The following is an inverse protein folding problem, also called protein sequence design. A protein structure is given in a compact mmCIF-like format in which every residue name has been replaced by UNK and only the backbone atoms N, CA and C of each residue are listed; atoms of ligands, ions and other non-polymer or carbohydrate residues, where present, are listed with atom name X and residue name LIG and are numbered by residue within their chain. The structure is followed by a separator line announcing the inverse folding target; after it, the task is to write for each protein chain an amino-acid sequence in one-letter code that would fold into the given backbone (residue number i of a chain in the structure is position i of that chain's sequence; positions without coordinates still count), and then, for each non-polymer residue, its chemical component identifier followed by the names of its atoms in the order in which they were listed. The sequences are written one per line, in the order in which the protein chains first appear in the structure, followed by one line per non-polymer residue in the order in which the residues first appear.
data_IF_764796142325
#
_entry.id   IF_764796142325
#
_cell.length_a   1.000
_cell.length_b   1.000
_cell.length_c   1.000
_cell.angle_alpha   90.00
_cell.angle_beta   90.00
_cell.angle_gamma   90.00
#
_symmetry.space_group_name_H-M   'P 1'
#
loop_
_entity.id
_entity.type
_entity.pdbx_description
1 polymer ?
#
# COMPACT_ATOMS: atom_id res chain seq x y z
N UNK A 1 50.32 74.03 41.08
CA UNK A 1 49.11 74.26 41.19
C UNK A 1 48.41 73.19 41.14
N UNK A 2 47.88 72.95 42.85
CA UNK A 2 46.28 72.00 42.57
C UNK A 2 45.14 72.61 42.75
N UNK A 3 44.30 72.23 42.32
CA UNK A 3 42.89 72.27 42.42
C UNK A 3 42.11 71.22 42.64
N UNK A 4 41.74 70.93 44.27
CA UNK A 4 40.48 69.96 45.35
C UNK A 4 39.02 70.42 44.25
N UNK A 5 38.33 69.22 43.97
CA UNK A 5 37.45 69.09 43.29
C UNK A 5 36.37 68.04 44.47
N UNK A 6 35.19 68.46 44.88
CA UNK A 6 34.38 67.99 46.47
C UNK A 6 33.84 66.79 45.88
N UNK A 7 33.93 65.57 46.85
CA UNK A 7 33.15 64.88 46.76
C UNK A 7 31.54 65.22 46.99
N UNK A 8 30.28 64.46 45.82
CA UNK A 8 29.14 64.57 45.57
C UNK A 8 29.26 63.37 46.37
N UNK A 9 27.63 62.84 47.71
CA UNK A 9 27.05 61.50 48.14
C UNK A 9 26.25 61.57 47.30
N UNK A 10 26.10 59.85 46.96
CA UNK A 10 24.70 59.79 46.14
C UNK A 10 24.29 59.03 46.86
N UNK A 11 22.92 59.60 47.41
CA UNK A 11 21.65 58.15 47.83
C UNK A 11 21.81 57.47 47.29
N UNK A 12 21.84 56.17 47.81
CA UNK A 12 21.21 54.71 47.06
C UNK A 12 19.52 54.85 47.57
N UNK A 13 18.72 54.47 46.63
CA UNK A 13 17.46 54.72 46.47
C UNK A 13 17.40 53.05 46.78
N UNK A 14 16.88 52.28 47.72
CA UNK A 14 16.35 50.61 47.42
C UNK A 14 15.04 51.15 46.32
N UNK A 15 15.17 50.08 45.31
CA UNK A 15 14.16 50.11 44.23
C UNK A 15 12.99 48.42 44.80
N UNK A 16 12.12 47.96 45.74
CA UNK A 16 12.12 46.49 46.00
C UNK A 16 11.01 46.28 44.17
N UNK A 17 11.44 45.38 43.55
CA UNK A 17 10.90 44.91 42.51
C UNK A 17 9.86 43.83 42.94
N UNK A 18 8.88 43.91 43.28
CA UNK A 18 8.10 42.63 43.57
C UNK A 18 7.64 41.87 41.64
N UNK A 19 8.02 40.88 42.36
CA UNK A 19 7.86 39.65 40.70
C UNK A 19 6.46 38.92 41.03
N UNK A 20 5.68 39.69 40.42
CA UNK A 20 4.31 38.85 40.06
C UNK A 20 4.77 37.62 39.02
N UNK A 21 5.11 36.59 39.53
CA UNK A 21 4.64 34.57 38.99
C UNK A 21 3.41 35.25 38.15
N UNK A 22 3.87 34.99 36.63
CA UNK A 22 2.84 34.69 35.85
C UNK A 22 1.75 33.24 36.35
N UNK A 23 0.74 33.34 36.26
CA UNK A 23 -0.35 31.84 36.94
C UNK A 23 -0.22 31.17 35.44
N UNK A 24 0.36 29.73 35.53
CA UNK A 24 0.77 28.76 35.06
C UNK A 24 -0.45 28.62 34.26
N UNK A 25 -0.66 28.44 32.62
CA UNK A 25 -2.04 28.44 32.25
C UNK A 25 -1.73 26.46 32.40
N UNK A 26 -2.26 26.23 32.81
CA UNK A 26 -2.56 24.37 32.64
C UNK A 26 -3.22 23.77 31.36
N UNK A 27 -2.06 23.50 30.73
CA UNK A 27 -2.44 23.47 29.19
C UNK A 27 -3.27 22.02 29.82
N UNK A 28 -4.66 21.53 29.22
CA UNK A 28 -5.16 20.56 29.29
C UNK A 28 -4.11 19.61 28.03
N UNK A 29 -3.29 18.60 28.42
CA UNK A 29 -3.53 18.21 27.96
C UNK A 29 -4.35 16.75 27.20
N UNK A 30 -5.31 17.04 26.81
CA UNK A 30 -6.01 16.65 25.80
C UNK A 30 -5.71 15.94 25.02
N UNK A 31 -5.73 14.15 25.04
CA UNK A 31 -5.08 13.30 24.75
C UNK A 31 -6.09 13.19 23.37
N UNK A 32 -5.71 13.14 22.39
CA UNK A 32 -5.92 13.33 21.21
C UNK A 32 -6.68 11.76 21.11
N UNK A 33 -7.89 11.83 20.28
CA UNK A 33 -9.22 10.68 20.47
C UNK A 33 -8.73 9.65 19.75
N UNK A 34 -8.93 8.75 20.08
CA UNK A 34 -8.14 7.47 19.89
C UNK A 34 -8.89 7.02 18.02
N UNK A 35 -7.78 6.85 17.34
CA UNK A 35 -8.48 6.44 16.40
C UNK A 35 -9.77 5.33 16.19
N UNK A 36 -10.38 5.28 15.23
CA UNK A 36 -11.83 5.23 15.17
C UNK A 36 -11.32 3.28 14.80
N UNK A 37 -12.11 1.86 15.66
CA UNK A 37 -11.81 0.79 15.30
C UNK A 37 -12.37 0.41 14.05
N UNK A 38 -12.27 -0.48 13.38
CA UNK A 38 -12.67 -0.82 12.20
C UNK A 38 -12.90 -2.51 12.54
N UNK A 39 -14.32 -2.97 11.52
CA UNK A 39 -13.64 -4.50 11.17
C UNK A 39 -13.48 -4.71 10.28
N UNK A 40 -12.52 -5.88 9.59
CA UNK A 40 -11.98 -5.73 8.18
C UNK A 40 -11.07 -7.37 7.96
N UNK A 41 -10.99 -7.71 6.85
CA UNK A 41 -10.26 -8.85 6.70
C UNK A 41 -8.89 -8.45 6.79
N UNK A 42 -8.39 -9.71 7.34
CA UNK A 42 -6.86 -9.23 7.48
C UNK A 42 -6.19 -10.29 6.91
N UNK A 43 -5.62 -9.87 5.22
CA UNK A 43 -5.79 -9.89 4.27
C UNK A 43 -6.99 -10.24 3.69
N UNK A 44 -7.59 -11.60 3.59
CA UNK A 44 -8.98 -12.08 3.16
C UNK A 44 -9.16 -13.54 3.83
N UNK A 45 -10.37 -13.46 3.95
CA UNK A 45 -10.96 -14.98 4.52
C UNK A 45 -9.77 -16.53 4.17
N UNK A 46 -9.93 -16.93 2.89
CA UNK A 46 -8.94 -17.60 2.50
C UNK A 46 -7.92 -17.65 3.12
N UNK A 47 -6.66 -16.35 3.04
CA UNK A 47 -6.00 -16.34 3.59
C UNK A 47 -5.62 -16.85 4.99
N UNK A 48 -6.90 -15.88 5.95
CA UNK A 48 -6.89 -15.87 7.04
C UNK A 48 -7.34 -17.51 7.83
N UNK A 49 -8.16 -18.11 7.13
CA UNK A 49 -8.87 -19.30 7.61
C UNK A 49 -7.75 -20.40 7.43
N UNK A 50 -7.20 -20.05 6.19
CA UNK A 50 -6.48 -21.54 5.49
C UNK A 50 -7.75 -22.78 4.94
N UNK A 51 -9.59 -22.03 4.86
CA UNK A 51 -10.15 -22.88 4.46
C UNK A 51 -10.21 -22.77 2.71
N UNK A 52 -9.96 -23.49 2.27
CA UNK A 52 -10.17 -23.60 1.07
C UNK A 52 -11.96 -23.87 0.21
N UNK A 53 -12.76 -24.30 1.08
CA UNK A 53 -14.20 -24.62 0.62
C UNK A 53 -14.57 -23.09 1.00
N UNK A 54 -14.24 -22.11 1.14
CA UNK A 54 -15.21 -21.16 1.16
C UNK A 54 -15.78 -20.69 0.09
N UNK A 55 -16.77 -19.74 -0.46
CA UNK A 55 -17.32 -18.95 -1.32
C UNK A 55 -18.12 -18.15 -0.90
N UNK A 56 -18.39 -17.17 -1.85
CA UNK A 56 -19.18 -15.95 -1.96
C UNK A 56 -20.14 -16.12 -0.94
N UNK A 57 -21.24 -17.28 -1.43
CA UNK A 57 -22.60 -17.32 -1.10
C UNK A 57 -23.48 -16.26 -0.86
N UNK A 58 -23.43 -15.16 -2.08
CA UNK A 58 -24.04 -14.51 -2.25
C UNK A 58 -24.20 -12.66 -1.04
N UNK A 59 -22.85 -13.18 -0.69
CA UNK A 59 -22.46 -11.89 0.17
C UNK A 59 -22.97 -12.32 1.67
N UNK A 60 -23.25 -13.34 2.05
CA UNK A 60 -23.31 -13.74 3.67
C UNK A 60 -22.37 -13.64 4.12
N UNK A 61 -22.90 -13.11 5.61
CA UNK A 61 -22.03 -12.52 6.19
C UNK A 61 -21.49 -13.96 7.06
N UNK A 62 -22.42 -14.81 7.04
CA UNK A 62 -21.56 -16.48 7.77
C UNK A 62 -21.21 -17.19 6.37
N UNK A 63 -20.59 -16.77 5.41
CA UNK A 63 -19.82 -17.29 4.28
C UNK A 63 -18.60 -16.97 4.82
N UNK A 64 -18.48 -16.69 5.64
CA UNK A 64 -16.74 -16.57 6.02
C UNK A 64 -16.54 -17.30 7.57
N UNK A 65 -15.81 -17.90 8.14
CA UNK A 65 -15.51 -17.83 9.86
C UNK A 65 -15.61 -16.00 10.65
N UNK A 66 -16.46 -16.38 11.47
CA UNK A 66 -16.51 -14.99 12.24
C UNK A 66 -14.93 -14.82 12.72
N UNK A 67 -13.90 -16.00 12.93
CA UNK A 67 -12.32 -15.19 13.25
C UNK A 67 -11.87 -14.86 11.77
N UNK A 68 -12.43 -14.70 10.96
CA UNK A 68 -11.72 -13.78 9.70
C UNK A 68 -11.70 -12.05 9.91
N UNK A 69 -12.50 -11.71 10.74
CA UNK A 69 -12.91 -10.63 10.62
C UNK A 69 -11.96 -9.79 11.86
N UNK A 70 -10.90 -9.59 11.49
CA UNK A 70 -9.90 -8.28 12.09
C UNK A 70 -10.54 -6.98 13.12
N UNK A 71 -10.20 -6.36 14.12
CA UNK A 71 -10.63 -4.93 14.26
C UNK A 71 -8.95 -4.37 14.30
N UNK A 72 -8.94 -3.55 13.82
CA UNK A 72 -7.92 -2.42 13.39
C UNK A 72 -8.52 -1.04 13.28
N UNK A 73 -7.10 -0.16 13.58
CA UNK A 73 -7.83 1.14 13.41
C UNK A 73 -7.46 2.08 12.65
N UNK A 74 -8.73 2.74 11.93
CA UNK A 74 -8.57 3.23 10.73
C UNK A 74 -7.53 4.78 11.12
N UNK A 75 -6.21 4.74 10.62
CA UNK A 75 -5.18 5.78 10.69
C UNK A 75 -5.87 7.23 9.51
N UNK A 76 -4.70 8.03 9.99
CA UNK A 76 -4.57 9.30 8.71
C UNK A 76 -6.32 9.78 8.55
N UNK A 77 -7.23 9.62 9.29
CA UNK A 77 -8.47 10.10 8.93
C UNK A 77 -8.23 11.75 9.07
N UNK A 78 -9.27 12.73 8.34
CA UNK A 78 -9.41 13.86 8.10
C UNK A 78 -10.21 14.52 9.18
N UNK A 79 -10.66 14.15 9.86
CA UNK A 79 -12.07 13.77 10.96
C UNK A 79 -13.14 14.64 10.35
N UNK A 80 -13.32 14.22 9.17
CA UNK A 80 -15.02 14.91 8.26
C UNK A 80 -16.15 13.93 8.92
N UNK A 81 -15.33 12.51 9.41
CA UNK A 81 -16.24 11.68 10.02
C UNK A 81 -16.75 10.49 9.13
N UNK A 82 -16.21 10.71 7.59
CA UNK A 82 -16.39 9.89 6.70
C UNK A 82 -15.03 9.40 5.97
N UNK A 83 -14.92 8.36 5.21
CA UNK A 83 -13.84 7.33 5.18
C UNK A 83 -12.93 8.36 4.38
N UNK A 84 -12.21 9.66 4.33
CA UNK A 84 -11.50 10.63 3.52
C UNK A 84 -10.15 10.59 4.76
N UNK A 85 -9.00 11.06 4.43
CA UNK A 85 -7.91 11.28 4.95
C UNK A 85 -6.68 11.36 4.11
N UNK A 86 -5.51 11.15 4.83
CA UNK A 86 -4.18 11.69 3.88
C UNK A 86 -4.02 11.06 2.95
N UNK A 87 -3.91 9.55 2.98
CA UNK A 87 -3.93 8.76 1.40
C UNK A 87 -5.03 7.93 0.91
N UNK A 88 -6.25 8.34 1.47
CA UNK A 88 -7.36 7.52 0.85
C UNK A 88 -8.90 8.16 1.04
N UNK A 89 -9.21 8.25 -0.30
CA UNK A 89 -10.85 9.21 -0.15
C UNK A 89 -11.83 8.11 -0.84
N UNK A 90 -12.70 7.67 0.22
CA UNK A 90 -13.63 6.96 -0.25
C UNK A 90 -14.97 7.27 -0.61
N UNK A 91 -15.38 6.53 -1.84
CA UNK A 91 -16.83 6.97 -2.38
C UNK A 91 -17.47 5.86 -2.84
N UNK A 92 -18.36 5.30 -2.16
CA UNK A 92 -19.33 4.33 -3.16
C UNK A 92 -20.69 4.90 -4.22
N UNK A 93 -20.55 4.10 -4.76
CA UNK A 93 -22.45 4.02 -5.48
C UNK A 93 -23.52 3.18 -5.11
N UNK A 94 -23.19 2.56 -4.59
CA UNK A 94 -24.26 1.69 -3.63
C UNK A 94 -23.64 1.66 -2.29
N UNK A 95 -24.85 1.40 -1.58
CA UNK A 95 -24.85 1.74 0.26
C UNK A 95 -25.12 3.28 0.89
N UNK A 96 -24.84 3.58 1.72
CA UNK A 96 -25.05 4.47 2.34
C UNK A 96 -23.40 5.31 2.53
N UNK A 97 -22.46 6.05 2.69
CA UNK A 97 -21.32 6.25 3.01
C UNK A 97 -20.71 5.85 4.63
N UNK A 98 -19.66 5.44 4.97
CA UNK A 98 -19.34 4.59 5.66
C UNK A 98 -19.22 6.17 7.23
N UNK A 99 -20.09 6.31 8.27
CA UNK A 99 -19.52 7.13 9.45
C UNK A 99 -18.44 5.89 9.86
N UNK A 100 -17.34 7.15 10.14
CA UNK A 100 -16.27 6.29 11.04
C UNK A 100 -16.32 5.27 12.47
N UNK A 101 -17.37 6.21 12.90
CA UNK A 101 -18.02 5.71 14.28
C UNK A 101 -18.84 3.95 14.37
N UNK A 102 -18.80 4.14 13.09
CA UNK A 102 -19.45 2.91 12.85
C UNK A 102 -18.82 1.60 12.42
N UNK A 103 -17.48 2.06 12.02
CA UNK A 103 -16.45 0.93 11.04
C UNK A 103 -16.90 -0.16 11.48
N UNK A 104 -16.61 -0.57 12.62
CA UNK A 104 -16.36 -1.75 13.43
C UNK A 104 -17.70 -2.65 13.63
N UNK A 105 -18.67 -2.25 12.71
CA UNK A 105 -20.18 -3.19 12.90
C UNK A 105 -20.00 -3.47 11.72
N UNK A 106 -20.00 -3.43 10.67
CA UNK A 106 -19.98 -4.02 9.64
C UNK A 106 -19.63 -5.65 8.93
N UNK A 107 -20.06 -5.91 8.12
CA UNK A 107 -19.89 -7.34 7.74
C UNK A 107 -19.49 -7.49 6.17
N UNK A 108 -18.82 -8.33 5.67
CA UNK A 108 -19.14 -8.58 3.99
C UNK A 108 -20.84 -8.53 3.60
N UNK A 109 -21.90 -8.37 3.69
CA UNK A 109 -22.94 -8.38 3.78
C UNK A 109 -23.49 -7.02 3.71
N UNK A 110 -22.66 -5.98 3.89
CA UNK A 110 -22.80 -4.68 3.90
C UNK A 110 -21.97 -3.77 3.11
N UNK A 111 -22.64 -2.83 1.98
CA UNK A 111 -22.00 -2.29 1.22
C UNK A 111 -20.95 -1.53 1.48
N UNK A 112 -20.98 -1.00 3.13
CA UNK A 112 -20.01 -0.50 3.57
C UNK A 112 -19.17 -0.76 4.19
N UNK A 113 -18.78 -2.59 4.27
CA UNK A 113 -17.76 -3.25 4.72
C UNK A 113 -16.39 -2.66 3.46
N UNK A 114 -16.50 -3.28 2.25
CA UNK A 114 -16.00 -2.90 1.09
C UNK A 114 -15.32 -1.16 0.93
N UNK A 115 -16.18 -0.29 1.33
CA UNK A 115 -15.52 0.79 1.76
C UNK A 115 -14.85 1.07 2.84
N UNK A 116 -14.94 0.20 3.84
CA UNK A 116 -14.37 0.53 5.28
C UNK A 116 -12.74 -0.30 4.99
N UNK A 117 -12.66 -1.61 3.81
CA UNK A 117 -11.81 -2.88 3.21
C UNK A 117 -10.96 -1.69 2.97
N UNK A 118 -10.99 -1.02 1.73
CA UNK A 118 -10.29 -0.28 0.56
C UNK A 118 -9.89 0.93 1.19
N UNK A 119 -10.29 1.61 2.25
CA UNK A 119 -9.42 2.95 3.16
C UNK A 119 -8.49 2.26 3.65
N UNK A 120 -8.77 1.05 4.81
CA UNK A 120 -7.99 0.47 5.41
C UNK A 120 -6.22 -0.02 4.75
N UNK A 121 -6.91 -1.03 3.62
CA UNK A 121 -5.69 -1.27 3.02
C UNK A 121 -5.12 -0.24 1.81
N UNK A 122 -5.57 1.10 1.44
CA UNK A 122 -4.94 1.72 0.38
C UNK A 122 -4.30 1.98 1.79
N UNK A 123 -4.21 2.81 2.96
CA UNK A 123 -3.96 3.12 4.53
C UNK A 123 -1.99 2.32 4.38
N UNK A 124 -2.66 1.27 4.83
CA UNK A 124 -1.57 0.39 5.00
C UNK A 124 -0.39 -0.14 4.04
N UNK A 125 -0.95 0.49 2.79
CA UNK A 125 -0.07 0.19 1.12
C UNK A 125 1.02 1.72 1.34
N UNK A 126 0.20 2.90 1.44
CA UNK A 126 1.20 4.02 1.44
C UNK A 126 1.98 4.42 2.64
N UNK A 127 1.47 3.63 4.15
CA UNK A 127 2.10 3.67 5.27
C UNK A 127 3.21 2.69 5.30
N UNK A 128 3.19 1.51 4.29
CA UNK A 128 4.34 0.57 4.07
C UNK A 128 5.55 1.22 3.51
N UNK A 129 5.11 1.82 2.20
CA UNK A 129 5.94 2.72 1.40
C UNK A 129 6.39 3.63 2.13
N UNK A 130 5.84 4.77 3.11
CA UNK A 130 6.27 5.58 3.91
C UNK A 130 7.65 4.61 4.94
N UNK A 131 7.32 3.99 5.78
CA UNK A 131 8.18 3.01 6.27
C UNK A 131 9.01 2.67 5.44
N UNK A 132 9.70 2.52 4.14
CA UNK A 132 10.62 2.57 3.32
C UNK A 132 11.38 3.45 3.26
N UNK A 133 10.79 4.80 3.52
CA UNK A 133 11.42 5.48 3.68
C UNK A 133 10.85 6.76 2.00
N UNK A 134 9.88 6.35 1.34
CA UNK A 134 9.60 7.09 -0.08
C UNK A 134 8.69 8.32 0.75
N UNK A 135 8.78 9.14 0.58
CA UNK A 135 8.28 10.50 0.82
C UNK A 135 9.26 11.61 1.84
N UNK A 136 10.60 10.69 2.13
CA UNK A 136 11.19 11.54 3.20
C UNK A 136 12.76 11.43 2.67
N UNK A 137 13.11 9.78 2.86
CA UNK A 137 14.84 9.76 2.23
C UNK A 137 14.88 9.58 0.49
N UNK A 138 13.58 8.90 0.14
CA UNK A 138 13.08 8.62 -1.51
C UNK A 138 12.12 9.86 -2.12
N UNK A 139 11.92 9.63 -3.02
CA UNK A 139 11.12 10.61 -3.94
C UNK A 139 9.68 9.60 -3.41
N UNK A 140 8.64 10.69 -3.17
CA UNK A 140 7.34 10.26 -2.89
C UNK A 140 6.90 9.43 -3.99
N UNK A 141 6.52 8.00 -3.31
CA UNK A 141 5.54 6.98 -4.53
C UNK A 141 3.40 7.38 -4.11
N UNK A 142 3.32 7.90 -4.66
CA UNK A 142 1.71 8.27 -4.22
C UNK A 142 1.49 9.30 -3.59
N UNK A 143 2.57 10.20 -3.26
CA UNK A 143 2.46 10.60 -1.92
C UNK A 143 1.14 11.50 -1.55
N UNK A 144 -0.44 11.05 -1.93
CA UNK A 144 -1.31 11.90 -1.90
C UNK A 144 -2.98 11.15 -1.60
N UNK A 145 -3.97 11.50 -1.10
CA UNK A 145 -4.99 11.04 -1.29
C UNK A 145 -5.07 10.76 -2.69
N UNK A 146 -5.23 8.88 -2.57
CA UNK A 146 -5.75 8.51 -3.56
C UNK A 146 -7.46 7.93 -3.56
N UNK A 147 -7.82 8.63 -4.89
CA UNK A 147 -9.38 9.07 -4.78
C UNK A 147 -9.52 6.96 -5.16
N UNK A 148 -10.92 6.82 -4.79
CA UNK A 148 -11.32 5.02 -4.72
C UNK A 148 -12.48 5.06 -4.71
N UNK A 149 -13.16 4.09 -5.42
CA UNK A 149 -15.16 4.04 -6.15
C UNK A 149 -15.21 2.72 -5.36
N UNK A 150 -16.50 2.17 -5.27
CA UNK A 150 -16.23 1.50 -4.51
C UNK A 150 -18.13 1.06 -4.99
N UNK A 151 -17.97 -0.20 -5.43
CA UNK A 151 -18.97 -1.18 -6.33
C UNK A 151 -19.99 -0.48 -7.42
N UNK A 152 -18.53 -0.17 -8.32
CA UNK A 152 -19.33 0.92 -9.49
C UNK A 152 -20.02 0.02 -11.02
N UNK A 153 -20.15 -1.51 -10.59
CA UNK A 153 -20.75 -2.37 -11.91
C UNK A 153 -21.19 -3.58 -10.98
N UNK A 154 -21.44 -4.27 -11.44
CA UNK A 154 -22.40 -5.89 -10.66
C UNK A 154 -21.25 -6.85 -11.89
N UNK A 155 -20.07 -6.39 -12.37
CA UNK A 155 -19.11 -7.43 -13.07
C UNK A 155 -18.17 -7.72 -11.91
N UNK A 156 -17.30 -8.70 -11.94
CA UNK A 156 -16.30 -9.30 -11.47
C UNK A 156 -14.81 -8.99 -12.10
N UNK A 157 -14.41 -7.30 -11.42
CA UNK A 157 -13.38 -7.10 -12.35
C UNK A 157 -12.90 -5.36 -11.73
N UNK A 158 -11.95 -5.01 -11.52
CA UNK A 158 -11.20 -4.03 -10.45
C UNK A 158 -10.60 -3.08 -12.24
N UNK A 159 -9.88 -1.62 -11.83
CA UNK A 159 -8.95 -1.14 -12.59
C UNK A 159 -8.65 -0.12 -11.69
N UNK A 160 -7.35 1.10 -12.00
CA UNK A 160 -7.30 1.98 -12.11
C UNK A 160 -7.18 2.54 -13.67
N UNK A 161 -7.54 3.90 -13.01
CA UNK A 161 -8.07 4.94 -14.45
C UNK A 161 -7.27 6.11 -14.46
N UNK A 162 -6.06 6.11 -15.43
CA UNK A 162 -5.37 7.62 -15.89
C UNK A 162 -5.72 8.91 -15.51
N UNK A 163 -6.96 8.99 -16.48
CA UNK A 163 -7.91 9.90 -16.31
C UNK A 163 -8.00 10.56 -15.36
N UNK A 164 -8.41 9.96 -14.54
CA UNK A 164 -9.28 10.39 -13.07
C UNK A 164 -8.04 9.99 -12.09
N UNK A 165 -7.49 9.19 -12.35
CA UNK A 165 -5.70 9.25 -11.32
C UNK A 165 -6.90 8.22 -10.06
N UNK A 166 -8.08 7.45 -10.32
CA UNK A 166 -9.07 6.84 -9.36
C UNK A 166 -9.06 5.52 -9.90
N UNK A 167 -8.92 4.50 -8.50
CA UNK A 167 -8.99 3.25 -8.51
C UNK A 167 -10.50 2.97 -8.54
N UNK A 168 -11.09 1.98 -8.82
CA UNK A 168 -12.15 1.07 -9.46
C UNK A 168 -12.62 -0.19 -8.80
N UNK A 169 -13.57 -0.42 -8.08
CA UNK A 169 -13.91 -1.59 -7.73
C UNK A 169 -15.48 -2.19 -8.36
N UNK A 170 -15.53 -3.43 -8.71
CA UNK A 170 -16.72 -4.18 -9.05
C UNK A 170 -17.35 -4.86 -7.81
N UNK A 171 -18.38 -5.43 -8.57
CA UNK A 171 -19.26 -5.81 -7.03
C UNK A 171 -19.66 -7.40 -7.38
N UNK A 172 -18.61 -7.99 -8.74
CA UNK A 172 -19.51 -9.21 -9.35
C UNK A 172 -18.74 -10.30 -8.41
N UNK A 173 -18.92 -11.35 -8.63
CA UNK A 173 -18.57 -12.72 -7.98
C UNK A 173 -18.26 -12.34 -6.31
N UNK A 174 -17.18 -12.39 -5.92
CA UNK A 174 -16.65 -11.81 -4.64
C UNK A 174 -16.71 -9.95 -4.68
N UNK A 175 -17.03 -9.48 -3.82
CA UNK A 175 -16.70 -7.71 -4.04
C UNK A 175 -15.60 -7.45 -4.28
N UNK A 176 -14.83 -7.46 -5.23
CA UNK A 176 -13.50 -6.83 -5.22
C UNK A 176 -12.49 -6.08 -4.37
N UNK A 177 -13.27 -5.37 -3.63
CA UNK A 177 -12.93 -4.76 -2.43
C UNK A 177 -13.15 -5.23 -1.14
N UNK A 178 -13.65 -6.24 -1.47
CA UNK A 178 -13.47 -7.30 -0.13
C UNK A 178 -11.81 -8.59 0.02
N UNK A 179 -11.25 -8.26 -1.09
CA UNK A 179 -9.86 -8.62 -0.82
C UNK A 179 -8.78 -7.73 -0.69
N UNK A 180 -7.91 -7.87 0.22
CA UNK A 180 -7.03 -6.83 0.23
C UNK A 180 -5.73 -6.79 -1.04
N UNK A 181 -5.55 -7.77 -1.52
CA UNK A 181 -4.56 -8.31 -2.58
C UNK A 181 -5.30 -7.73 -3.69
N UNK A 182 -6.81 -7.29 -4.04
CA UNK A 182 -7.01 -7.03 -5.28
C UNK A 182 -6.87 -5.45 -4.43
N UNK A 183 -7.31 -4.83 -3.53
CA UNK A 183 -7.37 -3.80 -3.25
C UNK A 183 -5.96 -2.79 -3.54
N UNK A 184 -4.91 -3.42 -3.23
CA UNK A 184 -3.34 -3.44 -2.92
C UNK A 184 -2.52 -3.42 -4.47
N UNK A 185 -3.34 -4.42 -5.43
CA UNK A 185 -2.97 -4.48 -6.54
C UNK A 185 -3.06 -3.21 -7.45
N UNK A 186 -4.28 -2.73 -7.06
CA UNK A 186 -5.10 -2.18 -8.19
C UNK A 186 -4.51 -0.51 -7.56
N UNK A 187 -4.08 -0.28 -6.35
CA UNK A 187 -2.85 0.81 -5.34
C UNK A 187 -1.94 0.90 -6.31
N UNK A 188 -1.05 -0.17 -6.78
CA UNK A 188 0.19 -0.60 -7.54
C UNK A 188 0.05 -0.24 -8.44
N UNK A 189 -0.69 -0.14 -9.34
CA UNK A 189 -1.24 0.79 -11.00
C UNK A 189 -1.37 2.42 -10.24
N UNK A 190 -1.80 2.97 -8.90
CA UNK A 190 -1.94 4.18 -8.06
C UNK A 190 -0.62 4.64 -8.45
N UNK A 191 0.56 4.23 -7.91
CA UNK A 191 1.62 4.21 -7.68
C UNK A 191 2.81 3.92 -9.03
N UNK A 192 2.25 3.51 -9.79
CA UNK A 192 2.67 3.68 -11.23
C UNK A 192 3.08 4.70 -11.91
N UNK A 193 1.49 5.33 -11.75
CA UNK A 193 1.21 6.63 -12.58
C UNK A 193 1.01 7.53 -11.69
N UNK A 194 1.74 7.24 -10.21
CA UNK A 194 2.65 8.71 -9.66
C UNK A 194 3.52 8.98 -9.64
N UNK A 195 4.10 7.58 -10.37
CA UNK A 195 5.61 7.93 -10.44
C UNK A 195 6.19 7.86 -12.54
N UNK A 196 5.13 7.87 -13.05
CA UNK A 196 5.42 7.74 -14.49
C UNK A 196 3.63 7.96 -15.27
N UNK A 197 3.60 9.27 -15.48
CA UNK A 197 1.73 9.58 -15.48
C UNK A 197 1.88 8.70 -17.20
N UNK A 198 0.55 7.96 -17.34
CA UNK A 198 0.74 7.13 -18.52
C UNK A 198 1.44 5.89 -18.49
N UNK A 199 1.85 5.22 -17.33
CA UNK A 199 2.79 3.63 -17.85
C UNK A 199 1.85 2.69 -18.26
N UNK A 200 2.30 1.98 -18.43
CA UNK A 200 1.42 1.26 -19.40
C UNK A 200 1.22 1.21 -20.83
N UNK A 201 1.31 2.08 -21.77
CA UNK A 201 1.26 1.72 -23.08
C UNK A 201 2.20 1.30 -24.18
N UNK A 202 2.50 0.35 -23.74
CA UNK A 202 3.33 -0.68 -24.25
C UNK A 202 2.99 -2.23 -23.28
N UNK A 203 2.27 -3.81 -24.44
CA UNK A 203 2.19 -4.71 -23.66
C UNK A 203 3.40 -4.90 -22.75
N UNK A 204 4.54 -4.51 -22.84
CA UNK A 204 5.62 -5.12 -21.87
C UNK A 204 5.84 -4.12 -20.46
N UNK A 205 5.15 -2.96 -20.79
CA UNK A 205 5.32 -2.08 -20.00
C UNK A 205 3.95 -2.26 -19.10
N UNK A 206 2.75 -2.67 -19.82
CA UNK A 206 1.51 -3.72 -19.31
C UNK A 206 1.50 -4.60 -18.27
N UNK A 207 2.60 -4.98 -18.69
CA UNK A 207 2.73 -6.40 -18.09
C UNK A 207 3.54 -6.25 -16.74
N UNK A 208 4.61 -5.32 -16.67
CA UNK A 208 5.36 -4.41 -15.60
C UNK A 208 4.45 -4.03 -14.15
N UNK A 209 3.13 -3.65 -14.79
CA UNK A 209 2.54 -2.75 -14.09
C UNK A 209 1.48 -3.68 -13.44
N UNK A 210 1.18 -5.44 -14.13
CA UNK A 210 0.01 -5.92 -13.47
C UNK A 210 1.45 -6.89 -12.48
N UNK A 211 2.25 -7.20 -12.99
CA UNK A 211 3.66 -7.58 -11.76
C UNK A 211 3.86 -7.42 -11.32
N UNK A 212 4.03 -5.71 -10.81
CA UNK A 212 4.30 -5.28 -9.63
C UNK A 212 3.31 -4.67 -8.67
N UNK A 213 1.80 -4.63 -8.99
CA UNK A 213 0.52 -4.96 -8.89
C UNK A 213 0.08 -5.83 -7.98
N UNK A 214 0.70 -7.11 -8.51
CA UNK A 214 0.58 -8.46 -7.85
C UNK A 214 1.79 -8.66 -6.68
N UNK A 215 3.25 -8.15 -6.87
CA UNK A 215 3.80 -8.08 -5.91
C UNK A 215 3.90 -7.37 -4.83
N UNK A 216 3.46 -5.95 -4.69
CA UNK A 216 2.98 -5.23 -4.17
C UNK A 216 1.91 -5.24 -3.01
N UNK A 217 0.82 -6.28 -3.34
CA UNK A 217 -0.14 -6.86 -2.87
C UNK A 217 0.82 -7.74 -1.53
N UNK A 218 0.99 -8.46 -2.32
CA UNK A 218 1.85 -9.92 -1.28
C UNK A 218 2.85 -9.22 -0.47
N UNK A 219 3.63 -8.38 -0.53
CA UNK A 219 4.65 -7.50 0.54
C UNK A 219 3.33 -6.60 1.39
N UNK A 220 2.74 -6.01 1.42
CA UNK A 220 1.93 -5.48 2.07
C UNK A 220 1.01 -6.35 2.76
N UNK A 221 0.59 -7.39 2.23
CA UNK A 221 -0.23 -8.60 3.32
C UNK A 221 0.40 -8.94 4.13
N UNK A 222 1.90 -9.71 3.85
CA UNK A 222 3.24 -10.53 4.69
C UNK A 222 3.31 -9.13 5.58
N UNK A 223 3.74 -8.03 5.14
CA UNK A 223 4.33 -7.12 6.08
C UNK A 223 2.75 -6.67 7.20
N UNK A 224 1.80 -6.62 6.78
CA UNK A 224 0.43 -6.71 7.62
C UNK A 224 0.07 -7.40 8.63
N UNK A 225 0.18 -8.37 8.17
CA UNK A 225 0.17 -10.27 8.74
C UNK A 225 1.01 -10.37 9.99
N UNK A 226 2.45 -9.95 9.72
CA UNK A 226 3.39 -9.55 10.54
C UNK A 226 2.94 -8.15 11.81
N UNK A 227 2.69 -7.12 11.33
CA UNK A 227 2.65 -5.83 12.07
C UNK A 227 1.17 -6.35 12.87
N UNK A 228 0.48 -7.44 12.83
CA UNK A 228 -0.70 -7.41 13.40
C UNK A 228 -0.84 -8.48 14.56
N UNK A 229 0.41 -9.76 13.75
CA UNK A 229 -0.16 -10.79 14.63
C UNK A 229 -1.03 -11.83 14.11
N UNK A 230 -1.22 -11.46 12.51
CA UNK A 230 -1.78 -12.48 11.92
C UNK A 230 -1.08 -13.37 11.17
N UNK A 231 -1.10 -14.79 11.12
CA UNK A 231 -0.40 -15.68 11.01
C UNK A 231 -1.25 -16.07 9.33
N UNK A 232 -0.64 -16.00 8.13
CA UNK A 232 -0.54 -16.47 7.30
C UNK A 232 -1.08 -17.95 6.97
N UNK A 233 -1.80 -18.65 6.62
CA UNK A 233 -2.39 -20.03 6.62
C UNK A 233 -2.37 -20.34 5.35
N UNK A 234 -2.14 -19.38 3.91
CA UNK A 234 -2.14 -19.82 2.65
C UNK A 234 -0.49 -19.51 2.14
N UNK A 235 -0.19 -19.84 1.04
CA UNK A 235 0.80 -19.88 0.13
C UNK A 235 1.13 -18.36 0.04
N UNK A 236 1.74 -17.38 0.57
CA UNK A 236 2.72 -16.20 0.00
C UNK A 236 2.78 -15.76 -1.30
N UNK A 237 3.33 -16.63 -1.89
CA UNK A 237 3.21 -16.72 -3.93
C UNK A 237 1.49 -16.37 -4.38
N UNK A 238 0.86 -17.12 -3.72
CA UNK A 238 -0.70 -16.75 -4.23
C UNK A 238 -1.34 -15.18 -4.36
N UNK A 239 -2.12 -14.61 -5.28
CA UNK A 239 -2.48 -13.81 -5.31
C UNK A 239 -4.32 -13.58 -5.32
N UNK A 240 -4.46 -12.86 -4.34
CA UNK A 240 -6.49 -12.69 -4.20
C UNK A 240 -7.15 -14.20 -4.66
N UNK A 241 -6.67 -15.19 -3.50
CA UNK A 241 -7.29 -16.15 -3.29
C UNK A 241 -8.78 -16.48 -2.75
N UNK A 242 -9.30 -15.00 -2.35
CA UNK A 242 -10.92 -14.86 -1.68
C UNK A 242 -11.16 -14.74 -2.84
N UNK A 243 -10.79 -13.68 -3.96
CA UNK A 243 -11.34 -12.84 -4.82
C UNK A 243 -11.92 -14.01 -5.99
N UNK A 244 -10.55 -15.26 -5.98
CA UNK A 244 -10.68 -16.16 -7.36
C UNK A 244 -11.55 -17.40 -6.97
N UNK A 245 -12.63 -17.45 -5.65
CA UNK A 245 -13.61 -18.99 -5.07
C UNK A 245 -14.18 -18.69 -6.21
N UNK A 246 -14.34 -17.87 -6.92
CA UNK A 246 -16.31 -17.95 -7.56
C UNK A 246 -15.53 -18.54 -9.14
N UNK A 247 -14.32 -18.33 -9.34
CA UNK A 247 -13.73 -19.14 -11.36
C UNK A 247 -12.45 -19.59 -10.95
N UNK A 248 -11.73 -19.92 -9.53
CA UNK A 248 -11.08 -20.98 -9.97
C UNK A 248 -11.20 -22.46 -8.78
N UNK A 249 -9.66 -23.35 -8.98
CA UNK A 249 -10.29 -24.61 -8.60
C UNK A 249 -9.58 -24.41 -7.01
N UNK A 250 -9.98 -25.03 -5.95
CA UNK A 250 -9.01 -25.25 -4.51
C UNK A 250 -7.97 -26.21 -5.02
N UNK A 251 -6.68 -25.36 -4.78
CA UNK A 251 -6.40 -24.73 -3.66
C UNK A 251 -6.57 -22.90 -4.71
N UNK A 252 -7.62 -22.24 -4.31
CA UNK A 252 -7.91 -20.78 -5.05
C UNK A 252 -6.44 -19.74 -5.46
N UNK A 253 -6.00 -19.44 -6.40
CA UNK A 253 -5.40 -18.52 -6.51
C UNK A 253 -5.45 -17.77 -7.96
N UNK A 254 -5.71 -16.13 -8.21
CA UNK A 254 -5.76 -15.80 -9.04
C UNK A 254 -4.76 -15.66 -9.97
N UNK A 255 -3.25 -15.52 -9.49
CA UNK A 255 -2.14 -15.61 -10.47
C UNK A 255 -0.86 -16.16 -9.09
N UNK A 256 0.11 -16.34 -9.41
CA UNK A 256 1.59 -16.81 -8.60
C UNK A 256 2.33 -15.87 -9.29
N UNK A 257 3.12 -15.05 -7.90
CA UNK A 257 4.12 -14.48 -8.03
C UNK A 257 5.25 -15.08 -8.42
N UNK A 258 5.42 -16.82 -7.75
CA UNK A 258 6.91 -17.91 -8.14
C UNK A 258 6.61 -18.27 -9.29
N UNK A 259 5.75 -18.35 -9.97
CA UNK A 259 6.12 -18.96 -11.60
C UNK A 259 7.09 -18.84 -12.35
N UNK A 260 7.22 -20.39 -13.36
CA UNK A 260 8.45 -20.52 -13.42
C UNK A 260 8.87 -20.02 -15.36
N UNK A 261 7.84 -19.03 -15.66
CA UNK A 261 7.55 -18.46 -16.82
C UNK A 261 8.70 -17.24 -17.24
N UNK A 262 9.68 -17.66 -18.78
CA UNK A 262 10.55 -16.92 -18.87
C UNK A 262 10.03 -16.05 -20.03
N UNK A 263 10.96 -15.45 -20.71
CA UNK A 263 10.81 -14.01 -21.36
C UNK A 263 9.95 -14.56 -23.10
N UNK A 264 10.49 -15.68 -23.04
CA UNK A 264 10.72 -16.43 -23.95
C UNK A 264 8.46 -17.64 -24.44
N UNK A 265 7.70 -17.22 -22.86
CA UNK A 265 6.87 -17.81 -22.88
C UNK A 265 5.44 -16.28 -22.89
N UNK A 266 6.29 -15.08 -22.83
CA UNK A 266 5.17 -14.32 -23.71
C UNK A 266 4.04 -14.55 -24.41
N UNK A 267 2.76 -14.09 -24.38
CA UNK A 267 1.67 -14.45 -24.95
C UNK A 267 0.78 -13.37 -25.38
N UNK A 268 1.18 -12.05 -25.12
CA UNK A 268 0.87 -10.64 -25.33
C UNK A 268 -0.53 -10.35 -24.36
N UNK A 269 -0.42 -11.00 -23.37
CA UNK A 269 -1.31 -11.00 -22.13
C UNK A 269 -0.82 -10.16 -21.32
N UNK A 270 -0.84 -9.13 -20.57
CA UNK A 270 -0.51 -8.72 -20.11
C UNK A 270 -0.55 -9.24 -18.42
N UNK A 271 -1.57 -9.99 -17.76
CA UNK A 271 -1.67 -10.03 -16.54
C UNK A 271 -0.78 -11.71 -16.89
N UNK A 272 -0.88 -12.51 -17.87
CA UNK A 272 -0.12 -13.87 -17.68
C UNK A 272 1.51 -13.33 -18.11
N UNK A 273 1.54 -12.25 -18.90
CA UNK A 273 3.48 -11.73 -18.99
C UNK A 273 3.70 -10.88 -17.81
N UNK A 274 2.79 -11.03 -17.36
CA UNK A 274 3.28 -10.09 -15.51
C UNK A 274 3.83 -10.88 -14.74
N UNK A 275 3.42 -12.75 -14.88
CA UNK A 275 4.11 -13.87 -14.04
C UNK A 275 5.66 -13.61 -14.18
N UNK A 276 6.23 -13.55 -15.33
CA UNK A 276 7.50 -13.61 -15.57
C UNK A 276 8.52 -12.66 -14.49
N UNK A 277 7.68 -11.12 -14.86
CA UNK A 277 8.35 -9.96 -13.76
C UNK A 277 8.19 -10.28 -12.52
N UNK A 278 6.64 -10.74 -12.04
CA UNK A 278 6.52 -10.53 -10.61
C UNK A 278 7.63 -11.73 -9.33
N UNK A 279 7.92 -12.87 -11.01
CA UNK A 279 9.03 -13.93 -10.55
C UNK A 279 10.07 -13.59 -10.12
N UNK A 280 10.54 -12.59 -11.21
CA UNK A 280 12.05 -11.94 -11.28
C UNK A 280 12.48 -10.89 -9.74
N UNK A 281 11.43 -10.22 -9.68
CA UNK A 281 11.16 -9.47 -8.52
C UNK A 281 11.39 -10.35 -6.77
N UNK A 282 10.63 -11.40 -6.43
CA UNK A 282 10.37 -12.53 -5.23
C UNK A 282 11.93 -12.84 -5.80
N UNK A 283 12.60 -12.82 -6.80
CA UNK A 283 13.85 -13.37 -6.56
C UNK A 283 14.46 -12.71 -6.08
N UNK A 284 14.52 -11.48 -6.57
CA UNK A 284 15.28 -10.02 -5.88
C UNK A 284 15.12 -9.90 -4.31
N UNK A 285 13.88 -10.20 -3.67
CA UNK A 285 13.27 -10.23 -2.75
C UNK A 285 13.82 -11.32 -1.51
N UNK A 286 14.18 -12.48 -2.32
CA UNK A 286 14.54 -13.50 -1.74
C UNK A 286 16.08 -13.56 -1.18
N UNK A 287 16.90 -12.84 -2.49
CA UNK A 287 18.42 -12.57 -2.75
C UNK A 287 18.40 -11.45 -1.42
N UNK A 288 17.63 -10.57 -1.38
CA UNK A 288 17.88 -9.28 -0.26
C UNK A 288 17.23 -9.36 1.12
N UNK A 289 16.49 -9.56 0.90
CA UNK A 289 15.56 -9.26 2.08
C UNK A 289 14.53 -8.36 1.74
N UNK A 290 13.11 -8.80 2.01
CA UNK A 290 11.92 -7.30 1.63
C UNK A 290 12.41 -5.41 1.61
N UNK A 291 12.92 -5.62 2.87
CA UNK A 291 13.32 -4.03 2.78
C UNK A 291 14.43 -3.21 1.65
N UNK A 292 15.06 -3.88 1.65
CA UNK A 292 16.69 -4.27 0.10
C UNK A 292 15.71 -3.38 -0.92
N UNK A 293 14.96 -4.94 -1.23
CA UNK A 293 14.36 -5.44 -2.54
C UNK A 293 13.21 -4.24 -2.95
N UNK A 294 12.29 -3.91 -1.66
CA UNK A 294 11.37 -3.13 -2.26
C UNK A 294 12.37 -1.28 -2.55
N UNK A 295 12.92 -0.99 -1.77
CA UNK A 295 13.23 0.16 -1.83
C UNK A 295 13.89 0.13 -3.24
N UNK A 296 14.42 -1.06 -3.57
CA UNK A 296 15.54 -1.11 -5.22
C UNK A 296 14.24 -0.84 -6.27
N UNK A 297 13.11 -1.86 -6.20
CA UNK A 297 11.96 -2.31 -6.72
C UNK A 297 11.06 -1.18 -7.47
N UNK A 298 10.93 -0.18 -6.01
CA UNK A 298 10.03 0.74 -6.07
C UNK A 298 10.44 2.04 -6.72
N UNK A 299 11.82 2.15 -6.28
CA UNK A 299 12.69 3.27 -7.03
C UNK A 299 13.36 3.75 -8.22
N UNK A 300 13.29 2.52 -8.71
CA UNK A 300 13.65 1.82 -10.01
C UNK A 300 12.40 2.33 -11.32
N UNK A 301 11.33 2.24 -10.67
CA UNK A 301 10.24 2.85 -11.48
C UNK A 301 10.26 4.31 -12.18
N UNK A 302 10.79 4.83 -11.08
CA UNK A 302 11.05 6.46 -11.08
C UNK A 302 11.76 6.67 -12.71
N UNK A 303 12.46 5.41 -12.70
CA UNK A 303 13.49 5.56 -14.11
C UNK A 303 12.81 5.10 -15.17
N UNK A 304 11.17 4.70 -15.26
CA UNK A 304 11.21 3.81 -16.16
C UNK A 304 10.35 4.97 -17.44
N UNK A 305 10.09 4.04 -18.57
CA UNK A 305 9.01 5.00 -19.87
C UNK A 305 8.05 4.52 -19.85
N UNK A 306 6.79 5.15 -19.88
CA UNK A 306 5.42 4.78 -20.21
C UNK A 306 5.79 3.87 -20.78
N UNK A 307 6.00 3.54 -21.74
CA UNK A 307 6.07 2.41 -22.41
C UNK A 307 7.58 1.41 -22.95
N UNK A 308 8.04 1.24 -21.37
CA UNK A 308 9.04 0.65 -21.50
C UNK A 308 9.46 -0.97 -21.63
N UNK A 309 10.30 -1.41 -22.03
CA UNK A 309 10.34 -2.73 -22.30
C UNK A 309 10.98 -3.54 -20.98
N UNK A 310 10.85 -5.21 -20.90
CA UNK A 310 11.48 -5.98 -20.01
C UNK A 310 12.78 -5.56 -20.08
N UNK A 311 13.82 -5.56 -20.82
CA UNK A 311 14.81 -5.10 -21.23
C UNK A 311 15.78 -3.68 -20.18
N UNK A 312 14.68 -2.74 -21.07
CA UNK A 312 14.91 -1.46 -20.37
C UNK A 312 14.62 -1.08 -18.95
N UNK A 313 13.34 -2.10 -18.28
CA UNK A 313 13.26 -1.86 -16.75
C UNK A 313 14.02 -2.39 -16.02
N UNK A 314 14.33 -3.74 -16.10
CA UNK A 314 15.57 -4.45 -16.08
C UNK A 314 17.25 -4.11 -15.89
N UNK A 315 17.54 -3.40 -16.82
CA UNK A 315 18.72 -2.82 -16.67
C UNK A 315 18.57 -1.34 -15.88
N UNK A 316 17.47 -0.43 -16.12
CA UNK A 316 17.12 0.41 -14.45
C UNK A 316 17.38 0.15 -13.15
N UNK A 317 16.20 -1.27 -12.90
CA UNK A 317 16.32 -1.82 -11.76
C UNK A 317 17.71 -2.06 -11.35
N UNK A 318 18.51 -2.34 -12.04
CA UNK A 318 19.69 -3.32 -11.97
C UNK A 318 20.54 -1.97 -11.58
N UNK A 319 21.28 -1.17 -12.22
CA UNK A 319 21.39 0.48 -11.43
C UNK A 319 20.95 0.88 -10.92
N UNK A 320 19.82 0.77 -10.38
CA UNK A 320 19.19 1.51 -9.27
C UNK A 320 19.67 0.45 -8.13
N UNK A 321 20.17 -0.54 -8.01
CA UNK A 321 21.00 -1.27 -6.87
C UNK A 321 21.96 -1.17 -6.91
N UNK A 322 22.51 -1.02 -7.52
CA UNK A 322 24.27 -0.94 -8.02
C UNK A 322 24.32 0.88 -7.27
N UNK A 323 23.44 1.84 -7.45
CA UNK A 323 23.80 2.90 -6.92
C UNK A 323 22.98 3.29 -5.42
N UNK A 324 22.25 2.72 -5.31
CA UNK A 324 21.65 2.33 -3.92
C UNK A 324 22.34 1.77 -2.61
N UNK A 325 22.75 0.22 -3.29
CA UNK A 325 23.33 -0.63 -1.90
C UNK A 325 24.86 -1.52 -3.02
N UNK A 326 25.19 -1.02 -4.34
CA UNK A 326 26.46 -1.66 -4.46
C UNK A 326 26.43 -2.99 -5.58
N UNK A 327 27.51 -3.47 -5.59
CA UNK A 327 27.73 -4.69 -6.45
C UNK A 327 27.15 -5.63 -6.06
N UNK A 328 26.85 -6.03 -4.88
CA UNK A 328 26.07 -7.39 -4.26
C UNK A 328 24.80 -7.11 -4.39
N UNK A 329 24.09 -6.02 -4.18
CA UNK A 329 22.95 -5.82 -4.92
C UNK A 329 22.44 -5.80 -6.14
N UNK A 330 23.03 -4.94 -7.14
CA UNK A 330 23.08 -5.37 -8.64
C UNK A 330 23.35 -6.48 -9.28
N UNK A 331 24.44 -7.50 -8.45
CA UNK A 331 24.53 -9.00 -9.13
C UNK A 331 23.38 -9.41 -9.11
N UNK A 332 22.51 -9.38 -7.70
CA UNK A 332 21.36 -10.10 -7.48
C UNK A 332 20.59 -9.91 -8.46
N UNK A 333 19.85 -8.40 -8.72
CA UNK A 333 19.11 -8.23 -9.59
C UNK A 333 19.27 -8.68 -10.65
N UNK A 334 20.85 -8.47 -11.33
CA UNK A 334 20.78 -9.25 -12.49
C UNK A 334 20.51 -10.80 -12.68
N UNK A 335 21.15 -11.50 -11.95
CA UNK A 335 20.55 -13.25 -11.70
C UNK A 335 19.14 -13.45 -12.04
N UNK A 336 18.28 -12.62 -10.83
CA UNK A 336 16.66 -12.72 -11.16
C UNK A 336 16.44 -12.25 -12.55
N UNK A 337 16.65 -11.44 -12.97
CA UNK A 337 15.92 -11.11 -14.68
C UNK A 337 17.10 -11.94 -15.49
N UNK A 338 18.27 -12.51 -15.56
CA UNK A 338 18.93 -13.18 -16.26
C UNK A 338 17.89 -14.33 -16.21
N UNK A 339 17.87 -15.05 -14.92
CA UNK A 339 16.87 -16.39 -14.93
C UNK A 339 15.55 -16.13 -15.37
N UNK A 340 15.10 -14.97 -15.85
CA UNK A 340 14.00 -15.01 -16.41
C UNK A 340 13.86 -15.09 -18.09
N UNK A 341 15.25 -15.10 -18.37
CA UNK A 341 15.76 -14.71 -20.10
C UNK A 341 15.26 -13.54 -20.30
N UNK A 342 15.18 -12.42 -19.87
CA UNK A 342 14.84 -11.10 -19.92
C UNK A 342 16.28 -10.83 -20.88
N UNK A 343 15.86 -10.27 -22.34
CA UNK A 343 17.10 -9.84 -23.45
C UNK A 343 17.76 -8.77 -22.50
N UNK A 344 18.94 -8.84 -23.27
CA UNK A 344 20.34 -7.75 -22.80
C UNK A 344 20.84 -8.32 -21.35
N UNK A 345 20.43 -8.84 -21.04
CA UNK A 345 20.90 -9.11 -19.31
C UNK A 345 21.57 -10.19 -19.19
N UNK A 346 22.93 -9.78 -18.81
CA UNK A 346 24.01 -10.81 -19.01
C UNK A 346 24.87 -10.88 -18.12
#
# INVERSE_FOLDING_TARGET
MARRTPRGLIAAATATVALLAPAGAASASGTAPADPQARIFMVNPVQSSGDQSLSDAKDSADAVPASSYASAALRNLDGSGGLSGRWASIRSETGAPVRTADAGTYTRHDDQFEQVMAYFWVNEAQEYLQGLGFGSELPGANNRAQPVRINQWGADNSFFTDKKAEIRFGKGGVDDAEDAEVIVHEYGHAVHNAQVPGFGTSPEAGAIGEAFGDYLAVEVGAHADARYGWPMKTDLACVADWDSVTYSAAPHCLRRIDGNKVYGDRMGEVHADGEIWSRALLDIRGALGPRVADRIIVNAQFGFAPDTSFEDAALTTIATAQRMYGKSAADAARAAFKAREIPGIR
#
